data_IF_901476936166
#
_entry.id   IF_901476936166
#
_cell.length_a   1.000
_cell.length_b   1.000
_cell.length_c   1.000
_cell.angle_alpha   90.00
_cell.angle_beta   90.00
_cell.angle_gamma   90.00
#
_symmetry.space_group_name_H-M   'P 1'
#
loop_
_entity.id
_entity.type
_entity.pdbx_description
1 polymer ?
#
# COMPACT_ATOMS: atom_id res chain seq x y z
N UNK A 1 -20.36 88.94 23.17
CA UNK A 1 -19.44 88.72 23.99
C UNK A 1 -18.48 87.84 23.80
N UNK A 2 -16.69 88.23 23.66
CA UNK A 2 -15.73 87.76 24.54
C UNK A 2 -15.89 86.42 24.84
N UNK A 3 -14.55 85.74 25.01
CA UNK A 3 -13.55 85.47 24.35
C UNK A 3 -12.89 83.90 24.61
N UNK A 4 -11.65 83.69 23.79
CA UNK A 4 -10.38 83.10 24.30
C UNK A 4 -10.71 81.13 23.80
N UNK A 5 -9.84 80.58 23.44
CA UNK A 5 -8.37 80.83 23.62
C UNK A 5 -8.13 80.08 22.22
N UNK A 6 -6.76 80.44 21.62
CA UNK A 6 -5.87 79.97 20.25
C UNK A 6 -5.22 78.42 21.02
N UNK A 7 -4.64 77.33 20.34
CA UNK A 7 -3.39 76.84 20.40
C UNK A 7 -3.28 76.12 18.98
N UNK A 8 -2.36 76.09 18.31
CA UNK A 8 -1.22 75.34 17.17
C UNK A 8 -1.87 73.72 16.60
N UNK A 9 -1.64 73.91 15.35
CA UNK A 9 -1.07 73.20 14.34
C UNK A 9 -0.54 71.89 15.24
N UNK A 10 -0.72 70.55 14.60
CA UNK A 10 0.19 69.27 14.45
C UNK A 10 -1.02 68.77 13.34
N UNK A 11 -0.05 69.04 12.10
CA UNK A 11 -1.08 67.62 11.19
C UNK A 11 0.11 66.52 11.03
N UNK A 12 -1.05 65.17 11.70
CA UNK A 12 -0.59 63.82 11.58
C UNK A 12 -1.32 63.45 9.99
N UNK A 13 -0.32 62.90 9.47
CA UNK A 13 -0.08 62.37 8.18
C UNK A 13 -0.79 60.91 8.49
N UNK A 14 -1.87 60.38 7.99
CA UNK A 14 -1.92 59.08 8.51
C UNK A 14 -1.72 58.41 7.41
N UNK A 15 -0.68 57.53 7.38
CA UNK A 15 -0.17 56.77 5.77
C UNK A 15 -0.93 55.87 6.00
N UNK A 16 -1.81 55.78 4.56
CA UNK A 16 -2.14 53.80 4.33
C UNK A 16 -1.42 53.21 3.87
N UNK A 17 -1.47 52.34 5.37
CA UNK A 17 -0.44 51.01 4.55
C UNK A 17 -1.32 50.13 3.99
N UNK A 18 -1.18 50.12 2.39
CA UNK A 18 -1.80 48.87 1.77
C UNK A 18 -0.81 47.94 2.25
N UNK A 19 -2.02 46.92 3.04
CA UNK A 19 -2.08 45.41 3.40
C UNK A 19 -1.66 44.68 1.96
N UNK A 20 -0.54 44.42 1.28
CA UNK A 20 -0.32 43.25 0.52
C UNK A 20 -1.60 42.36 0.98
N UNK A 21 -2.06 41.54 -0.01
CA UNK A 21 -2.53 40.32 -0.15
C UNK A 21 -1.05 39.17 0.28
N UNK A 22 -1.39 38.68 1.48
CA UNK A 22 -0.10 37.22 1.66
C UNK A 22 -0.65 36.02 0.74
N UNK A 23 -0.22 35.88 -0.19
CA UNK A 23 -0.28 34.71 -0.89
C UNK A 23 0.70 33.71 -0.64
N UNK A 24 -0.31 32.45 0.05
CA UNK A 24 -0.33 31.13 1.10
C UNK A 24 0.82 31.02 0.31
N UNK A 25 2.30 30.77 1.19
CA UNK A 25 3.39 30.36 0.77
C UNK A 25 3.09 28.85 0.31
N UNK A 26 2.83 28.48 -1.22
CA UNK A 26 3.22 27.23 -1.37
C UNK A 26 4.05 26.98 -0.89
N UNK A 27 3.87 25.88 0.34
CA UNK A 27 4.67 25.02 1.13
C UNK A 27 4.99 24.18 0.10
N UNK A 28 6.54 24.38 -0.25
CA UNK A 28 7.39 23.10 -0.83
C UNK A 28 6.82 22.07 -0.49
N UNK A 29 6.58 20.83 -1.56
CA UNK A 29 6.35 19.36 -0.90
C UNK A 29 7.26 18.97 -0.35
N UNK A 30 7.14 18.27 0.75
CA UNK A 30 7.98 17.44 1.80
C UNK A 30 8.65 16.24 1.00
N UNK A 31 9.89 16.24 0.50
CA UNK A 31 10.86 15.21 0.63
C UNK A 31 11.28 14.13 1.55
N UNK A 32 10.62 12.98 2.08
CA UNK A 32 11.01 11.66 2.09
C UNK A 32 12.48 11.13 1.51
N UNK A 33 13.86 11.61 1.76
CA UNK A 33 15.18 10.75 1.02
C UNK A 33 15.41 9.61 2.22
N UNK A 34 15.78 8.30 1.49
CA UNK A 34 15.75 7.53 1.80
C UNK A 34 17.22 6.48 1.41
N UNK A 35 17.58 5.45 2.04
CA UNK A 35 18.92 4.76 1.44
C UNK A 35 18.53 3.20 2.19
N UNK A 36 19.50 2.34 1.55
CA UNK A 36 19.02 1.07 1.91
C UNK A 36 19.86 0.61 3.79
N UNK A 37 20.16 1.64 4.03
CA UNK A 37 20.44 1.92 5.96
C UNK A 37 19.48 2.27 6.25
N UNK A 38 18.42 2.64 5.54
CA UNK A 38 17.52 3.16 6.69
C UNK A 38 16.42 1.71 6.78
N UNK A 39 16.47 0.95 6.14
CA UNK A 39 15.87 -0.03 6.37
C UNK A 39 16.71 -0.83 7.54
N UNK A 40 14.99 -1.19 8.35
CA UNK A 40 15.39 -1.71 9.45
C UNK A 40 14.90 -3.41 9.29
N UNK A 41 15.91 -4.22 8.84
CA UNK A 41 16.02 -5.94 9.02
C UNK A 41 15.74 -6.41 10.34
N UNK A 42 16.88 -6.41 11.52
CA UNK A 42 16.88 -7.20 12.62
C UNK A 42 16.01 -7.01 13.76
N UNK A 43 15.45 -7.80 14.18
CA UNK A 43 14.08 -7.74 15.38
C UNK A 43 12.92 -7.64 15.51
N UNK A 44 12.29 -7.54 13.92
CA UNK A 44 10.97 -7.00 14.04
C UNK A 44 9.83 -8.50 13.97
N UNK A 45 9.38 -8.23 14.57
CA UNK A 45 8.57 -9.88 15.13
C UNK A 45 6.95 -9.14 15.90
N UNK A 46 5.95 -10.25 16.32
CA UNK A 46 4.72 -9.56 16.87
C UNK A 46 5.50 -10.23 18.49
N UNK A 47 5.61 -8.55 19.34
CA UNK A 47 5.26 -9.08 20.82
C UNK A 47 3.75 -9.46 21.35
N UNK A 48 4.01 -10.74 21.62
CA UNK A 48 2.91 -11.66 22.70
C UNK A 48 3.24 -11.45 23.73
N UNK A 49 3.77 -10.36 24.68
CA UNK A 49 4.34 -10.80 26.03
C UNK A 49 2.67 -10.07 26.76
N UNK A 50 1.64 -10.97 26.55
CA UNK A 50 0.20 -11.12 27.32
C UNK A 50 0.39 -9.84 29.00
N UNK A 51 1.43 -10.22 29.57
CA UNK A 51 2.27 -9.71 30.67
C UNK A 51 2.47 -8.23 31.08
N UNK A 52 2.60 -7.45 30.08
CA UNK A 52 3.55 -6.32 29.86
C UNK A 52 2.14 -5.42 29.20
N UNK A 53 1.77 -4.02 29.17
CA UNK A 53 1.08 -3.31 29.06
C UNK A 53 1.51 -2.75 26.92
N UNK A 54 1.15 -1.94 26.53
CA UNK A 54 1.32 -1.28 25.04
C UNK A 54 2.68 -0.84 25.61
N UNK A 55 3.67 -1.48 25.35
CA UNK A 55 5.09 -1.40 25.18
C UNK A 55 5.15 -0.53 23.73
N UNK A 56 5.52 0.98 24.10
CA UNK A 56 6.11 1.72 22.52
C UNK A 56 6.68 1.31 22.18
N UNK A 57 6.28 1.05 20.65
CA UNK A 57 7.08 0.00 19.90
C UNK A 57 8.16 1.34 19.60
N UNK A 58 9.15 1.42 19.35
CA UNK A 58 10.17 2.23 18.64
C UNK A 58 10.07 2.55 17.34
N UNK A 59 9.66 3.91 16.77
CA UNK A 59 9.15 3.85 15.35
C UNK A 59 10.09 4.68 14.55
N UNK A 60 10.37 4.27 13.26
CA UNK A 60 11.28 4.16 12.28
C UNK A 60 11.19 5.77 11.93
N UNK A 61 12.16 6.38 11.43
CA UNK A 61 11.72 7.61 10.86
C UNK A 61 10.54 8.03 9.72
N UNK A 62 10.26 7.05 9.14
CA UNK A 62 9.02 6.12 8.12
C UNK A 62 8.10 6.60 8.58
N UNK A 63 7.77 5.61 9.30
CA UNK A 63 7.03 5.38 10.91
C UNK A 63 6.23 6.88 11.05
N UNK A 64 7.26 7.66 12.05
CA UNK A 64 7.41 8.70 12.43
C UNK A 64 6.68 9.57 11.45
N UNK A 65 6.91 9.84 10.03
CA UNK A 65 6.78 10.82 8.83
C UNK A 65 5.23 10.23 8.24
N UNK A 66 5.04 9.26 8.47
CA UNK A 66 3.58 8.25 7.77
C UNK A 66 2.68 8.80 9.02
N UNK A 67 2.73 8.26 10.00
CA UNK A 67 1.82 8.42 11.15
C UNK A 67 1.37 9.52 11.33
N UNK A 68 2.25 10.46 11.86
CA UNK A 68 2.76 12.29 12.07
C UNK A 68 1.72 12.76 11.45
N UNK A 69 1.58 12.70 10.10
CA UNK A 69 1.68 13.12 8.88
C UNK A 69 -0.27 12.89 8.66
N UNK A 70 -0.83 11.61 8.62
CA UNK A 70 -1.93 10.81 8.29
C UNK A 70 -2.61 11.37 9.44
N UNK A 71 -2.04 11.76 10.83
CA UNK A 71 -2.98 12.54 11.88
C UNK A 71 -3.37 14.04 11.48
N UNK A 72 -1.94 14.37 11.44
CA UNK A 72 -1.98 15.98 11.14
C UNK A 72 -3.38 16.00 9.96
N UNK A 73 -3.48 15.22 8.89
CA UNK A 73 -4.89 15.68 7.84
C UNK A 73 -5.83 14.57 8.75
N UNK A 74 -6.05 14.10 9.62
CA UNK A 74 -7.00 13.91 9.80
C UNK A 74 -7.75 14.69 10.91
N UNK A 75 -6.28 15.15 11.64
CA UNK A 75 -7.69 16.81 12.70
C UNK A 75 -7.67 17.94 11.68
N UNK A 76 -7.15 18.09 10.63
CA UNK A 76 -7.34 19.24 9.27
C UNK A 76 -8.70 19.08 8.32
N UNK A 77 -9.26 17.75 9.00
CA UNK A 77 -10.36 16.82 8.44
C UNK A 77 -10.33 17.15 6.60
N UNK A 78 -9.02 16.34 6.16
CA UNK A 78 -9.13 16.05 4.77
C UNK A 78 -9.72 14.59 4.40
N UNK A 79 -10.55 13.79 5.56
CA UNK A 79 -11.16 12.71 5.03
C UNK A 79 -12.36 12.89 5.11
N UNK A 80 -13.23 11.82 3.84
CA UNK A 80 -14.72 11.77 4.39
C UNK A 80 -15.08 11.63 5.58
N UNK A 81 -14.32 10.85 6.36
CA UNK A 81 -14.93 10.34 8.11
C UNK A 81 -13.93 10.82 8.89
N UNK A 82 -13.94 10.67 9.84
CA UNK A 82 -13.24 10.35 11.19
C UNK A 82 -12.82 9.21 10.92
N UNK A 83 -11.84 8.72 11.35
CA UNK A 83 -11.23 6.70 11.44
C UNK A 83 -11.14 7.31 12.99
N UNK A 84 -11.85 6.23 13.94
CA UNK A 84 -11.81 6.75 15.61
C UNK A 84 -11.31 4.89 15.19
N UNK A 85 -11.60 4.83 17.12
CA UNK A 85 -10.77 3.12 16.86
C UNK A 85 -12.14 2.13 16.14
N UNK A 86 -11.27 0.98 15.88
CA UNK A 86 -12.33 0.27 14.85
C UNK A 86 -12.48 -0.64 16.02
N UNK A 87 -13.75 -0.98 16.26
CA UNK A 87 -14.15 -2.22 17.13
C UNK A 87 -13.44 -3.42 16.16
N UNK A 88 -12.52 -3.98 16.91
CA UNK A 88 -12.37 -5.24 16.39
C UNK A 88 -12.32 -6.24 17.04
N UNK A 89 -12.96 -7.58 16.23
CA UNK A 89 -13.24 -8.67 16.36
C UNK A 89 -12.30 -10.10 16.41
N UNK A 90 -11.54 -10.74 16.99
CA UNK A 90 -10.74 -11.85 16.22
C UNK A 90 -11.44 -12.83 16.51
N UNK A 91 -11.94 -13.73 15.16
CA UNK A 91 -13.02 -15.13 14.69
C UNK A 91 -11.57 -16.32 15.42
N UNK A 92 -12.78 -17.12 16.55
CA UNK A 92 -12.20 -17.89 17.30
C UNK A 92 -11.41 -19.33 16.64
N UNK A 93 -11.77 -19.12 15.18
CA UNK A 93 -11.20 -20.67 14.41
C UNK A 93 -9.79 -20.57 14.23
N UNK A 94 -9.18 -21.22 13.33
CA UNK A 94 -8.04 -21.51 12.95
C UNK A 94 -7.41 -20.66 12.05
N UNK A 95 -8.18 -19.84 11.63
CA UNK A 95 -7.25 -18.60 10.52
C UNK A 95 -7.33 -17.37 11.34
N UNK A 96 -8.26 -17.21 12.28
CA UNK A 96 -8.20 -16.13 13.28
C UNK A 96 -8.20 -14.66 12.42
N UNK A 97 -9.71 -14.62 11.41
CA UNK A 97 -9.72 -13.40 10.83
C UNK A 97 -9.43 -11.93 11.90
N UNK A 98 -9.25 -11.19 11.92
CA UNK A 98 -9.41 -10.21 12.25
C UNK A 98 -10.48 -9.04 11.36
N UNK A 99 -11.21 -9.01 12.06
CA UNK A 99 -12.96 -8.54 11.71
C UNK A 99 -12.61 -7.13 12.30
N UNK A 100 -13.44 -5.96 11.73
CA UNK A 100 -13.04 -4.33 12.02
C UNK A 100 -14.32 -3.92 11.18
N UNK A 101 -15.55 -3.66 12.57
CA UNK A 101 -16.61 -2.86 11.70
C UNK A 101 -16.18 -1.22 11.45
N UNK A 102 -16.26 -1.20 10.02
CA UNK A 102 -16.32 0.52 9.57
C UNK A 102 -17.46 0.78 8.84
N UNK A 103 -18.14 1.12 9.84
CA UNK A 103 -19.74 1.79 8.61
C UNK A 103 -19.66 2.37 7.44
N UNK A 104 -19.18 3.59 8.77
CA UNK A 104 -18.24 5.08 7.43
C UNK A 104 -18.18 4.50 6.47
N UNK A 105 -16.65 3.58 6.48
CA UNK A 105 -16.41 3.49 5.07
C UNK A 105 -17.20 2.91 4.43
N UNK A 106 -18.43 1.76 4.54
CA UNK A 106 -19.53 1.43 3.72
C UNK A 106 -20.03 2.19 2.90
N UNK A 107 -20.69 3.58 3.96
CA UNK A 107 -21.18 4.50 3.41
C UNK A 107 -20.82 5.41 2.54
N UNK A 108 -19.95 6.05 3.02
CA UNK A 108 -19.05 7.01 2.57
C UNK A 108 -18.48 6.94 1.42
N UNK A 109 -17.45 5.99 0.93
CA UNK A 109 -16.68 5.33 0.18
C UNK A 109 -16.86 5.82 -1.16
N UNK A 110 -16.44 6.37 -2.27
CA UNK A 110 -16.96 6.23 -3.55
C UNK A 110 -17.43 5.29 -3.97
N UNK A 111 -18.51 5.46 -5.20
CA UNK A 111 -18.86 4.25 -6.28
C UNK A 111 -16.92 3.76 -7.15
N UNK A 112 -17.08 2.76 -6.99
CA UNK A 112 -16.00 2.24 -8.07
C UNK A 112 -16.49 2.77 -9.31
N UNK A 113 -15.15 2.85 -9.89
CA UNK A 113 -15.04 2.83 -11.72
C UNK A 113 -15.94 1.63 -11.97
N UNK A 114 -16.37 2.17 -13.38
CA UNK A 114 -16.63 1.10 -14.72
C UNK A 114 -15.73 0.69 -15.37
N UNK A 115 -15.08 -0.85 -14.90
CA UNK A 115 -14.94 -1.30 -14.72
C UNK A 115 -14.72 -2.96 -15.94
N UNK A 116 -14.34 -2.84 -17.26
CA UNK A 116 -14.74 -4.10 -17.64
C UNK A 116 -13.90 -4.56 -18.56
N UNK A 117 -12.74 -4.67 -18.26
CA UNK A 117 -11.10 -5.52 -18.64
C UNK A 117 -9.96 -5.17 -17.46
N UNK A 118 -9.23 -5.92 -17.55
CA UNK A 118 -8.30 -5.97 -16.10
C UNK A 118 -7.00 -4.95 -17.33
N UNK A 119 -7.01 -5.32 -18.62
CA UNK A 119 -6.32 -4.19 -19.43
C UNK A 119 -6.80 -3.02 -19.65
N UNK A 120 -7.82 -2.51 -18.90
CA UNK A 120 -8.73 -1.34 -19.70
C UNK A 120 -7.99 0.05 -19.37
N UNK A 121 -8.41 0.60 -20.52
CA UNK A 121 -6.88 1.84 -20.57
C UNK A 121 -7.53 3.05 -19.73
N UNK A 122 -6.51 3.85 -19.33
CA UNK A 122 -6.92 4.98 -18.44
C UNK A 122 -7.57 6.10 -19.46
N UNK A 123 -8.68 6.80 -18.16
CA UNK A 123 -9.88 7.06 -19.07
C UNK A 123 -9.72 8.94 -18.22
N UNK A 124 -9.59 9.96 -18.64
CA UNK A 124 -9.54 11.19 -17.94
C UNK A 124 -10.67 11.56 -17.60
N UNK A 125 -11.70 11.21 -17.82
CA UNK A 125 -13.21 12.23 -17.83
C UNK A 125 -13.34 10.90 -16.53
N UNK A 126 -13.22 9.83 -16.23
CA UNK A 126 -13.16 9.28 -14.72
C UNK A 126 -11.98 10.07 -14.06
N UNK A 127 -12.10 9.56 -12.47
CA UNK A 127 -11.56 10.26 -11.27
C UNK A 127 -10.32 9.87 -11.43
N UNK A 128 -9.51 10.66 -11.12
CA UNK A 128 -7.83 10.35 -11.20
C UNK A 128 -7.22 11.00 -10.59
N UNK A 129 -5.62 10.36 -9.93
CA UNK A 129 -4.78 11.40 -8.89
C UNK A 129 -4.86 12.77 -9.11
N UNK A 130 -4.44 12.79 -10.66
CA UNK A 130 -4.31 14.33 -11.28
C UNK A 130 -5.27 15.78 -9.98
N UNK A 131 -6.65 14.77 -9.99
CA UNK A 131 -7.62 15.53 -9.26
C UNK A 131 -7.49 15.79 -7.95
N UNK A 132 -6.55 15.45 -6.89
CA UNK A 132 -6.10 14.89 -5.83
C UNK A 132 -5.81 16.75 -5.77
N UNK A 133 -6.01 16.94 -4.11
CA UNK A 133 -5.73 18.50 -3.52
C UNK A 133 -4.25 18.39 -2.85
N UNK A 134 -3.40 19.51 -3.18
CA UNK A 134 -2.28 19.34 -2.46
C UNK A 134 -1.78 19.17 -0.79
N UNK A 135 -2.94 19.47 -0.27
CA UNK A 135 -3.00 18.78 1.15
C UNK A 135 -3.19 17.55 1.87
N UNK A 136 -3.59 16.64 0.51
CA UNK A 136 -3.89 15.29 0.90
C UNK A 136 -2.47 14.21 0.67
N UNK A 137 -1.26 15.34 -0.15
CA UNK A 137 -0.24 14.69 -0.25
C UNK A 137 0.67 14.80 1.50
N UNK A 138 1.25 13.67 1.76
CA UNK A 138 2.16 13.68 3.16
C UNK A 138 3.63 14.12 2.65
N UNK A 139 4.17 13.35 2.04
CA UNK A 139 5.39 13.50 0.91
C UNK A 139 5.79 12.95 -0.05
N UNK A 140 6.94 13.45 -1.13
CA UNK A 140 7.56 12.96 -2.09
C UNK A 140 8.99 11.73 -1.22
N UNK A 141 8.30 10.47 -1.66
CA UNK A 141 9.42 9.79 -1.25
C UNK A 141 10.58 9.45 -2.56
N UNK A 142 11.81 9.28 -2.16
CA UNK A 142 13.07 9.41 -2.79
C UNK A 142 14.29 8.38 -2.36
N UNK A 143 14.69 7.46 -3.31
CA UNK A 143 15.94 7.00 -3.23
C UNK A 143 17.07 8.41 -2.97
N UNK A 144 17.57 7.95 -2.21
CA UNK A 144 18.90 8.93 -2.25
C UNK A 144 20.10 8.38 -3.56
N UNK A 145 20.74 9.87 -3.91
CA UNK A 145 21.70 8.89 -5.12
C UNK A 145 22.98 8.42 -4.42
N UNK A 146 23.05 7.10 -5.60
CA UNK A 146 24.01 6.30 -4.65
C UNK A 146 25.35 6.98 -4.84
N UNK A 147 25.83 7.14 -3.61
CA UNK A 147 27.02 7.78 -3.42
C UNK A 147 28.39 7.60 -3.49
N UNK A 148 28.24 6.44 -4.66
CA UNK A 148 29.69 5.54 -5.28
C UNK A 148 29.74 5.48 -7.12
N UNK A 149 30.26 6.45 -7.76
CA UNK A 149 29.84 6.10 -9.28
C UNK A 149 30.72 4.70 -9.52
N UNK A 150 30.58 3.66 -9.95
CA UNK A 150 30.92 2.62 -9.69
C UNK A 150 32.37 2.88 -10.62
N UNK A 151 33.57 2.55 -9.19
CA UNK A 151 35.21 2.59 -9.73
C UNK A 151 35.21 1.55 -11.14
N UNK A 152 35.54 2.22 -12.25
CA UNK A 152 36.08 1.62 -13.15
C UNK A 152 37.19 0.65 -13.16
N UNK A 153 36.47 -0.08 -12.72
CA UNK A 153 37.32 -1.70 -13.10
C UNK A 153 37.41 -1.93 -14.67
N UNK A 154 38.31 -1.86 -15.46
CA UNK A 154 38.14 -1.86 -16.80
C UNK A 154 38.07 -3.60 -17.31
N UNK A 155 37.28 -3.80 -17.88
CA UNK A 155 37.34 -5.15 -18.91
C UNK A 155 36.25 -4.78 -19.46
N UNK A 156 36.55 -4.51 -21.18
CA UNK A 156 35.49 -4.33 -21.76
C UNK A 156 34.88 -5.72 -22.39
N UNK A 157 33.45 -5.46 -22.39
CA UNK A 157 32.82 -6.25 -23.24
C UNK A 157 31.52 -5.82 -24.01
N UNK A 158 31.00 -5.73 -24.60
CA UNK A 158 30.23 -4.97 -25.82
C UNK A 158 28.74 -6.08 -25.50
N UNK A 159 27.97 -5.24 -25.72
CA UNK A 159 26.47 -5.45 -25.95
C UNK A 159 25.61 -5.70 -24.94
N UNK A 160 24.65 -5.01 -24.74
CA UNK A 160 23.34 -4.68 -24.59
C UNK A 160 22.54 -2.95 -24.93
N UNK A 161 21.55 -2.89 -25.80
CA UNK A 161 21.04 -1.59 -26.05
C UNK A 161 20.14 -1.50 -24.74
N UNK A 162 20.81 0.08 -24.13
CA UNK A 162 19.62 1.28 -23.46
C UNK A 162 18.22 0.79 -23.01
N UNK A 163 18.57 0.85 -21.47
CA UNK A 163 17.24 1.72 -20.82
C UNK A 163 17.97 3.06 -20.56
N UNK A 164 17.19 3.54 -21.41
CA UNK A 164 17.44 5.09 -21.17
C UNK A 164 16.80 5.93 -20.63
N UNK A 165 17.38 5.83 -18.97
CA UNK A 165 17.50 6.51 -17.76
C UNK A 165 17.48 8.01 -18.81
N UNK A 166 17.38 8.94 -18.92
CA UNK A 166 17.49 10.30 -19.48
C UNK A 166 17.95 10.98 -17.94
N UNK A 167 19.08 10.86 -17.65
CA UNK A 167 20.07 11.72 -16.56
C UNK A 167 19.13 13.30 -16.08
N UNK A 168 18.77 12.83 -14.25
CA UNK A 168 18.27 13.99 -14.10
C UNK A 168 16.23 14.23 -13.36
N UNK A 169 15.85 13.24 -13.89
CA UNK A 169 14.80 13.20 -12.84
C UNK A 169 14.71 12.09 -11.83
N UNK A 170 14.43 12.75 -10.87
CA UNK A 170 14.53 12.00 -9.47
C UNK A 170 12.85 10.84 -10.03
N UNK A 171 13.11 9.21 -9.73
CA UNK A 171 12.24 8.67 -9.40
C UNK A 171 11.57 8.48 -8.20
N UNK A 172 10.75 9.29 -8.04
CA UNK A 172 9.64 9.86 -7.13
C UNK A 172 8.47 9.05 -6.88
N UNK A 173 8.12 8.78 -5.65
CA UNK A 173 6.26 8.32 -5.35
C UNK A 173 5.98 9.24 -4.47
N UNK A 174 4.18 9.67 -5.02
CA UNK A 174 3.62 10.47 -4.19
C UNK A 174 3.22 9.65 -2.73
N UNK A 175 3.37 9.74 -2.02
CA UNK A 175 2.44 9.23 -0.50
C UNK A 175 1.44 10.31 -0.10
N UNK A 176 0.53 9.64 -0.09
CA UNK A 176 -0.98 10.46 -0.29
C UNK A 176 -1.89 9.86 0.63
N UNK A 177 -2.72 10.49 1.27
CA UNK A 177 -3.60 9.84 2.14
C UNK A 177 -4.93 9.31 1.79
N UNK A 178 -5.14 8.26 2.22
CA UNK A 178 -6.33 7.59 1.43
C UNK A 178 -7.52 8.41 1.92
N UNK A 179 -8.21 9.16 1.80
CA UNK A 179 -9.41 9.78 2.17
C UNK A 179 -10.81 9.02 2.93
N UNK A 180 -10.39 7.88 1.95
CA UNK A 180 -11.50 6.93 3.21
C UNK A 180 -10.64 6.15 3.50
N UNK A 181 -10.40 6.09 4.46
CA UNK A 181 -9.10 5.10 5.26
C UNK A 181 -9.69 3.76 5.75
N UNK A 182 -8.95 2.88 5.53
CA UNK A 182 -9.73 1.80 5.88
C UNK A 182 -9.30 1.15 7.50
N UNK A 183 -8.20 1.76 7.65
CA UNK A 183 -7.06 1.64 8.87
C UNK A 183 -6.47 2.61 9.39
N UNK A 184 -5.95 2.80 10.26
CA UNK A 184 -4.60 3.89 10.27
C UNK A 184 -3.66 4.21 9.24
N UNK A 185 -2.90 4.93 9.35
CA UNK A 185 -1.92 5.43 8.45
C UNK A 185 -2.56 5.13 7.00
N UNK A 186 -3.70 4.77 6.82
CA UNK A 186 -3.88 3.99 5.62
C UNK A 186 -4.07 5.34 4.14
N UNK A 187 -2.88 5.20 3.70
CA UNK A 187 -2.38 5.97 2.31
C UNK A 187 -2.38 5.20 1.07
N UNK A 188 -1.67 6.06 -0.11
CA UNK A 188 -1.64 5.75 -1.66
C UNK A 188 0.15 5.98 -1.54
N UNK A 189 0.53 5.10 -2.32
CA UNK A 189 1.97 5.03 -3.15
C UNK A 189 1.40 5.50 -4.53
N UNK A 190 1.56 6.86 -5.03
CA UNK A 190 1.18 6.84 -6.37
C UNK A 190 2.44 7.36 -7.48
N UNK A 191 3.19 6.82 -8.34
CA UNK A 191 3.95 7.15 -8.92
C UNK A 191 3.44 8.80 -9.90
N UNK A 192 4.58 9.67 -10.51
CA UNK A 192 4.16 10.81 -11.32
C UNK A 192 2.24 10.62 -11.76
N UNK A 193 1.53 11.31 -11.31
CA UNK A 193 0.22 11.63 -11.74
C UNK A 193 0.06 11.61 -13.36
N UNK A 194 0.87 12.45 -13.37
CA UNK A 194 0.97 12.92 -14.57
C UNK A 194 1.40 12.11 -16.09
N UNK A 195 1.69 10.89 -15.45
CA UNK A 195 2.15 9.68 -16.40
C UNK A 195 0.50 8.84 -16.84
N UNK A 196 -0.84 9.38 -15.99
CA UNK A 196 -1.60 8.78 -16.55
C UNK A 196 -1.47 7.18 -16.66
N UNK A 197 -1.18 6.05 -15.78
CA UNK A 197 -0.55 4.96 -16.19
C UNK A 197 -2.01 4.09 -15.51
N UNK A 198 -1.87 3.65 -16.26
CA UNK A 198 -3.02 2.18 -16.22
C UNK A 198 -2.66 1.75 -14.79
N UNK A 199 -4.15 0.92 -13.76
CA UNK A 199 -3.94 0.31 -12.81
C UNK A 199 -3.27 -0.75 -13.33
N UNK A 200 -1.99 -0.84 -13.59
CA UNK A 200 -1.59 -2.43 -14.25
C UNK A 200 0.26 -1.93 -13.52
N UNK A 201 0.70 -3.30 -12.45
CA UNK A 201 1.62 -2.79 -11.89
C UNK A 201 2.72 -2.15 -12.55
N UNK A 202 3.83 -1.28 -12.00
CA UNK A 202 5.09 -1.58 -12.87
C UNK A 202 6.29 -2.02 -11.64
N UNK A 203 7.28 -2.17 -12.21
CA UNK A 203 8.75 -2.92 -10.85
C UNK A 203 9.14 -1.69 -10.34
N UNK A 204 9.15 -0.55 -10.98
CA UNK A 204 9.12 0.70 -9.98
C UNK A 204 8.82 0.76 -8.57
N UNK A 205 7.07 0.98 -9.05
CA UNK A 205 6.09 1.41 -7.85
C UNK A 205 6.43 0.22 -6.95
N UNK A 206 6.39 -0.60 -8.03
CA UNK A 206 6.36 -2.16 -6.71
C UNK A 206 7.70 -2.32 -5.63
N UNK A 207 8.90 -1.95 -6.20
CA UNK A 207 9.83 -1.54 -5.77
C UNK A 207 10.26 -0.43 -4.60
N UNK A 208 9.32 -0.01 -4.65
CA UNK A 208 8.72 1.22 -3.69
C UNK A 208 7.91 0.81 -2.82
N UNK A 209 7.17 0.17 -2.90
CA UNK A 209 5.93 -0.46 -1.83
C UNK A 209 6.94 -1.85 -1.03
N UNK A 210 8.07 -2.44 -1.74
CA UNK A 210 8.65 -2.95 -1.21
C UNK A 210 9.64 -2.51 0.20
N UNK A 211 10.35 -1.87 -0.36
CA UNK A 211 11.15 -0.16 0.60
C UNK A 211 10.61 0.14 1.65
N UNK A 212 9.21 0.34 1.71
CA UNK A 212 8.04 1.03 2.37
C UNK A 212 8.01 0.36 3.72
N UNK A 213 7.96 -1.24 3.18
CA UNK A 213 7.41 -2.66 3.83
C UNK A 213 9.24 -2.63 4.89
N UNK A 214 10.07 -2.53 4.84
CA UNK A 214 11.43 -2.61 5.04
C UNK A 214 11.60 -0.69 5.89
N UNK A 215 11.05 -0.02 5.82
CA UNK A 215 11.33 1.01 6.44
C UNK A 215 10.60 1.30 7.48
N UNK A 216 9.51 0.87 7.53
CA UNK A 216 9.01 0.56 8.65
C UNK A 216 9.24 -0.54 9.80
N UNK A 217 9.19 0.09 11.07
CA UNK A 217 9.66 -0.95 11.81
C UNK A 217 8.32 -1.60 13.00
N UNK A 218 6.97 -1.60 12.28
CA UNK A 218 6.00 -1.86 12.75
C UNK A 218 5.63 -3.51 11.68
N UNK A 219 5.67 -4.40 11.97
CA UNK A 219 5.27 -5.12 11.38
C UNK A 219 4.39 -5.51 10.57
N UNK A 220 2.96 -4.60 11.24
CA UNK A 220 1.99 -4.95 10.88
C UNK A 220 1.50 -4.02 9.76
N UNK A 221 3.00 -2.85 9.02
CA UNK A 221 2.88 -2.28 7.99
C UNK A 221 2.92 -3.42 6.86
N UNK A 222 1.82 -2.69 5.86
CA UNK A 222 1.37 -3.50 4.79
C UNK A 222 1.24 -2.98 3.41
N UNK A 223 1.64 -3.34 2.17
CA UNK A 223 1.49 -2.65 0.76
C UNK A 223 0.61 -3.46 0.10
N UNK A 224 -0.44 -2.80 -0.54
CA UNK A 224 -1.09 -4.02 -1.61
C UNK A 224 -1.59 -3.21 -2.81
N UNK A 225 -1.56 -4.19 -4.06
CA UNK A 225 -2.02 -3.51 -4.92
C UNK A 225 -3.67 -4.87 -5.07
N UNK A 226 -4.47 -3.95 -6.25
CA UNK A 226 -5.80 -4.40 -6.42
C UNK A 226 -5.66 -4.27 -7.91
N UNK A 227 -5.39 -5.20 -8.96
CA UNK A 227 -5.97 -5.18 -10.43
C UNK A 227 -6.97 -4.58 -10.78
N UNK A 228 -7.27 -4.10 -11.77
CA UNK A 228 -8.72 -4.01 -12.68
C UNK A 228 -9.31 -5.25 -12.33
N UNK A 229 -10.71 -5.36 -11.95
CA UNK A 229 -11.24 -6.90 -11.90
C UNK A 229 -11.17 -7.21 -10.62
N UNK A 230 -10.14 -7.18 -9.95
CA UNK A 230 -9.82 -7.63 -8.50
C UNK A 230 -10.00 -6.46 -7.38
N UNK A 231 -10.89 -5.76 -7.54
CA UNK A 231 -11.75 -4.59 -6.73
C UNK A 231 -11.09 -3.45 -6.45
N UNK A 232 -9.46 -3.05 -7.49
CA UNK A 232 -9.57 -1.86 -7.83
C UNK A 232 -10.78 -1.05 -8.23
N UNK A 233 -10.97 0.31 -7.46
CA UNK A 233 -11.88 1.36 -7.26
C UNK A 233 -11.70 2.72 -8.68
N UNK A 234 -10.20 2.28 -9.05
CA UNK A 234 -10.01 3.70 -9.96
C UNK A 234 -8.86 3.20 -10.62
N UNK A 235 -9.24 3.14 -11.98
CA UNK A 235 -8.04 3.17 -12.97
C UNK A 235 -6.93 3.70 -13.12
N UNK A 236 -6.17 4.27 -12.45
CA UNK A 236 -5.06 5.06 -12.53
C UNK A 236 -3.98 4.47 -11.16
N UNK A 237 -3.35 4.04 -11.77
CA UNK A 237 -1.20 3.06 -10.86
C UNK A 237 -1.54 4.11 -9.54
N UNK A 238 -1.86 3.26 -8.36
CA UNK A 238 -1.45 3.36 -7.17
C UNK A 238 -1.32 1.90 -6.14
N UNK A 239 -0.42 1.83 -5.53
CA UNK A 239 -0.57 0.82 -4.17
C UNK A 239 -1.17 1.21 -3.09
N UNK A 240 -1.80 0.34 -2.19
CA UNK A 240 -2.03 0.91 -0.64
C UNK A 240 -0.92 0.86 -0.08
N UNK A 241 -0.94 1.49 1.42
CA UNK A 241 -0.14 1.25 2.26
C UNK A 241 -0.68 1.42 3.59
N UNK A 242 -0.86 0.74 4.71
CA UNK A 242 -1.34 1.01 5.82
C UNK A 242 -0.76 -0.29 7.39
N UNK A 243 -1.50 0.81 8.37
CA UNK A 243 -0.55 -0.07 9.45
C UNK A 243 -2.09 -1.18 9.60
N UNK A 244 -1.93 -2.61 10.29
CA UNK A 244 -2.58 -2.89 11.45
C UNK A 244 -2.00 -4.27 12.63
N UNK A 245 -2.50 -3.41 13.45
CA UNK A 245 -1.37 -4.30 14.45
C UNK A 245 -1.86 -5.60 15.12
N UNK A 246 -2.52 -6.55 14.04
CA UNK A 246 -2.52 -7.43 14.45
C UNK A 246 -1.86 -8.92 13.34
N UNK A 247 -1.55 -9.97 14.02
CA UNK A 247 -0.42 -10.44 12.99
C UNK A 247 -1.64 -11.51 11.88
N UNK A 248 -1.01 -11.77 10.24
CA UNK A 248 -2.15 -12.71 9.91
C UNK A 248 -1.66 -13.76 9.83
N UNK A 249 -2.39 -15.11 9.29
CA UNK A 249 -1.73 -16.06 9.29
C UNK A 249 -1.19 -16.31 8.29
N UNK A 250 -1.62 -15.45 6.86
CA UNK A 250 -0.26 -14.97 5.95
C UNK A 250 0.98 -14.93 6.02
N UNK A 251 1.41 -14.49 6.94
CA UNK A 251 2.90 -14.08 7.83
C UNK A 251 3.97 -15.09 8.03
N UNK A 252 2.91 -16.76 8.72
CA UNK A 252 3.87 -17.41 9.05
C UNK A 252 3.56 -18.67 8.33
N UNK A 253 2.30 -18.76 7.64
CA UNK A 253 1.88 -20.00 7.22
C UNK A 253 2.71 -20.92 5.96
N UNK A 254 3.24 -22.26 6.18
CA UNK A 254 4.22 -22.77 4.96
C UNK A 254 3.49 -22.45 3.65
N UNK A 255 4.54 -22.39 2.63
CA UNK A 255 4.42 -22.90 1.34
C UNK A 255 5.64 -23.61 0.90
N UNK A 256 4.73 -24.58 0.02
CA UNK A 256 5.92 -25.53 -1.12
C UNK A 256 6.59 -24.71 -1.65
N UNK A 257 7.79 -25.42 -2.27
CA UNK A 257 8.41 -24.72 -3.46
C UNK A 257 7.91 -24.66 -4.39
N UNK A 258 8.28 -23.70 -5.27
CA UNK A 258 7.81 -23.78 -6.62
C UNK A 258 9.36 -23.75 -7.51
N UNK A 259 9.60 -22.90 -7.42
CA UNK A 259 11.12 -22.69 -8.43
C UNK A 259 11.94 -21.95 -6.83
N UNK A 260 12.76 -23.03 -6.19
CA UNK A 260 14.00 -22.45 -4.76
C UNK A 260 14.63 -21.33 -5.93
N UNK A 261 15.39 -21.47 -6.31
CA UNK A 261 16.19 -20.20 -6.83
C UNK A 261 15.71 -18.95 -6.89
N UNK A 262 14.47 -18.59 -6.92
CA UNK A 262 14.12 -17.16 -6.85
C UNK A 262 12.89 -17.41 -5.64
N UNK A 263 13.20 -18.12 -4.53
CA UNK A 263 12.35 -18.15 -3.51
C UNK A 263 11.09 -17.93 -3.92
N UNK A 264 10.25 -18.87 -4.95
CA UNK A 264 8.89 -18.76 -5.16
C UNK A 264 8.26 -19.74 -4.79
N UNK A 265 7.31 -19.61 -4.28
CA UNK A 265 6.47 -20.94 -3.75
C UNK A 265 5.09 -20.52 -3.62
N UNK A 266 3.84 -22.00 -3.17
CA UNK A 266 2.85 -22.27 -3.29
C UNK A 266 2.00 -22.32 -2.18
N UNK A 267 1.61 -21.45 -1.62
CA UNK A 267 1.07 -21.15 -0.09
C UNK A 267 -0.51 -21.35 0.10
N UNK A 268 -0.27 -23.37 -0.11
CA UNK A 268 -1.70 -23.59 0.35
C UNK A 268 -2.07 -23.72 2.00
N UNK A 269 -3.47 -24.23 2.28
CA UNK A 269 -4.22 -24.84 3.80
C UNK A 269 -4.26 -23.66 4.21
N UNK A 270 -4.41 -22.20 3.31
CA UNK A 270 -5.03 -20.88 4.37
C UNK A 270 -6.20 -20.79 3.46
N UNK A 271 -7.21 -20.09 3.75
CA UNK A 271 -8.33 -19.49 2.64
C UNK A 271 -8.31 -19.34 1.51
N UNK A 272 -7.42 -18.69 1.14
CA UNK A 272 -7.18 -17.92 -0.11
C UNK A 272 -5.49 -18.32 -0.30
N UNK A 273 -5.77 -19.94 -0.96
CA UNK A 273 -4.53 -20.51 -1.95
C UNK A 273 -3.86 -19.61 -3.05
N UNK A 274 -2.50 -19.53 -3.21
CA UNK A 274 -2.08 -17.98 -3.94
C UNK A 274 -0.15 -18.41 -4.03
N UNK A 275 0.09 -17.37 -4.99
CA UNK A 275 1.96 -17.78 -5.08
C UNK A 275 2.63 -16.69 -4.79
N UNK A 276 3.74 -17.21 -3.86
CA UNK A 276 4.10 -16.15 -2.67
C UNK A 276 5.92 -16.03 -3.16
N UNK A 277 6.20 -14.78 -3.62
CA UNK A 277 7.65 -14.72 -2.63
C UNK A 277 8.20 -14.74 -1.87
N UNK A 278 9.49 -14.87 -1.21
CA UNK A 278 10.01 -14.39 -0.01
C UNK A 278 11.77 -14.06 -0.32
N UNK A 279 11.83 -12.86 0.46
CA UNK A 279 13.32 -12.24 0.31
C UNK A 279 13.59 -11.88 1.81
N UNK A 280 15.05 -12.05 2.42
CA UNK A 280 15.28 -11.57 3.41
C UNK A 280 15.11 -9.76 3.61
N UNK A 281 15.16 -9.29 2.66
CA UNK A 281 15.60 -7.63 2.58
C UNK A 281 16.00 -7.52 1.54
N UNK A 282 17.16 -8.03 0.18
CA UNK A 282 18.03 -8.14 -0.08
C UNK A 282 17.64 -8.32 -1.90
N UNK A 283 18.30 -7.55 -2.96
CA UNK A 283 17.93 -7.88 -4.17
C UNK A 283 16.41 -7.42 -4.66
N UNK A 284 16.06 -6.24 -3.81
CA UNK A 284 14.52 -6.04 -4.18
C UNK A 284 14.26 -5.63 -5.08
N UNK A 285 14.95 -5.14 -6.40
CA UNK A 285 14.66 -4.92 -7.71
C UNK A 285 14.17 -6.17 -8.14
N UNK A 286 15.67 -7.40 -8.41
CA UNK A 286 15.05 -8.41 -9.20
C UNK A 286 13.81 -9.22 -9.02
N UNK A 287 13.61 -8.88 -7.03
CA UNK A 287 12.33 -9.96 -6.58
C UNK A 287 10.91 -8.98 -7.03
N UNK A 288 10.66 -8.00 -7.47
CA UNK A 288 10.10 -6.49 -8.09
C UNK A 288 9.80 -7.03 -9.46
N UNK A 289 10.73 -6.99 -10.21
CA UNK A 289 10.93 -7.86 -11.68
C UNK A 289 10.36 -8.85 -12.02
N UNK A 290 10.82 -10.53 -11.06
CA UNK A 290 10.18 -11.12 -11.10
C UNK A 290 8.66 -11.42 -11.01
N UNK A 291 8.01 -10.35 -9.81
CA UNK A 291 6.68 -10.43 -9.15
C UNK A 291 5.74 -9.47 -10.27
N UNK A 292 6.55 -8.66 -11.14
CA UNK A 292 5.98 -7.84 -12.32
C UNK A 292 6.09 -8.93 -13.38
N UNK A 293 6.49 -9.92 -13.96
CA UNK A 293 6.93 -10.83 -14.89
C UNK A 293 5.33 -11.49 -14.80
N UNK A 294 5.30 -12.33 -13.42
CA UNK A 294 3.67 -13.09 -12.68
C UNK A 294 2.77 -12.18 -13.06
N UNK A 295 2.37 -10.46 -12.46
CA UNK A 295 1.38 -9.70 -13.06
C UNK A 295 1.16 -9.79 -14.53
N UNK A 296 2.29 -9.10 -15.00
CA UNK A 296 2.28 -9.05 -16.38
C UNK A 296 1.64 -10.28 -17.49
N UNK A 297 2.28 -11.28 -16.88
CA UNK A 297 0.88 -12.77 -17.59
C UNK A 297 -0.10 -12.52 -17.69
N UNK A 298 -0.10 -12.36 -16.19
CA UNK A 298 -1.75 -12.27 -15.56
C UNK A 298 -2.57 -11.35 -16.37
N UNK A 299 -1.85 -9.98 -16.38
CA UNK A 299 -2.57 -8.83 -16.87
C UNK A 299 -3.09 -9.41 -18.62
N UNK A 300 -1.66 -10.20 -19.37
CA UNK A 300 -1.69 -10.34 -20.72
C UNK A 300 -3.11 -11.90 -20.56
N UNK A 301 -3.37 -12.42 -19.90
CA UNK A 301 -4.86 -13.11 -19.73
C UNK A 301 -5.67 -12.46 -19.22
N UNK A 302 -5.68 -11.93 -18.93
CA UNK A 302 -7.14 -10.91 -18.45
C UNK A 302 -7.56 -11.68 -16.78
N UNK A 303 -6.69 -12.09 -16.51
CA UNK A 303 -6.89 -12.15 -15.07
C UNK A 303 -6.61 -11.45 -13.83
N UNK A 304 -7.62 -10.96 -13.37
CA UNK A 304 -7.68 -10.35 -12.38
C UNK A 304 -6.94 -10.96 -11.46
N UNK A 305 -6.12 -10.18 -10.42
CA UNK A 305 -5.11 -10.35 -9.04
C UNK A 305 -5.21 -9.32 -8.31
N UNK A 306 -4.46 -9.60 -6.94
CA UNK A 306 -3.58 -9.23 -5.65
C UNK A 306 -2.70 -9.07 -5.93
N UNK A 307 -2.04 -8.08 -5.41
CA UNK A 307 -0.65 -8.40 -4.45
C UNK A 307 -0.50 -8.18 -2.97
N UNK A 308 0.37 -8.08 -1.99
CA UNK A 308 0.17 -8.46 -1.00
C UNK A 308 1.16 -7.85 -0.17
N UNK A 309 1.98 -7.04 0.31
CA UNK A 309 3.35 -7.08 0.79
C UNK A 309 3.07 -7.58 2.41
N UNK A 310 3.77 -7.96 2.54
CA UNK A 310 3.66 -8.13 4.72
C UNK A 310 5.03 -8.33 5.32
N UNK A 311 5.99 -8.00 6.39
CA UNK A 311 6.56 -8.75 6.76
C UNK A 311 6.27 -10.47 7.39
N UNK A 312 7.26 -11.06 7.60
CA UNK A 312 6.76 -12.78 7.51
C UNK A 312 8.06 -13.76 7.55
N UNK A 313 7.42 -14.85 8.17
CA UNK A 313 8.78 -15.87 8.51
C UNK A 313 9.29 -16.32 6.61
N UNK A 314 10.14 -17.07 7.06
CA UNK A 314 10.66 -17.81 5.82
C UNK A 314 9.58 -18.79 5.62
N UNK A 315 9.31 -19.30 4.42
CA UNK A 315 7.99 -20.33 4.25
C UNK A 315 8.46 -21.87 4.25
N UNK A 316 9.78 -22.23 5.01
CA UNK A 316 10.44 -23.50 5.51
C UNK A 316 9.70 -24.62 6.43
N UNK A 317 8.55 -23.88 7.31
CA UNK A 317 7.91 -24.00 8.81
C UNK A 317 9.10 -23.59 9.61
N UNK A 318 8.47 -23.78 10.98
CA UNK A 318 9.20 -22.73 11.87
C UNK A 318 10.76 -23.21 11.86
N UNK A 319 11.57 -22.42 12.10
CA UNK A 319 12.83 -21.58 12.31
C UNK A 319 12.64 -21.17 13.40
N UNK A 320 12.96 -21.33 14.50
CA UNK A 320 13.14 -20.83 16.10
C UNK A 320 13.53 -18.91 16.06
N UNK A 321 13.04 -18.55 15.10
CA UNK A 321 13.00 -17.27 14.89
C UNK A 321 11.71 -16.54 15.28
N UNK A 322 10.98 -16.26 15.93
CA UNK A 322 10.50 -15.07 15.99
C UNK A 322 10.52 -13.90 15.67
N UNK A 323 11.26 -13.89 15.11
CA UNK A 323 11.76 -12.48 14.01
C UNK A 323 10.77 -12.75 12.73
N UNK A 324 9.94 -11.53 12.14
CA UNK A 324 9.66 -11.73 11.03
C UNK A 324 10.12 -10.40 10.16
N UNK A 325 11.56 -10.83 9.86
CA UNK A 325 12.69 -10.33 9.58
C UNK A 325 12.51 -9.78 7.62
N UNK A 326 12.09 -11.45 7.30
CA UNK A 326 11.67 -11.07 5.86
C UNK A 326 10.20 -10.08 5.49
N UNK A 327 10.12 -10.27 4.08
CA UNK A 327 9.25 -9.54 3.03
C UNK A 327 8.37 -11.03 2.34
N UNK A 328 7.39 -11.30 2.68
CA UNK A 328 6.22 -12.09 1.87
C UNK A 328 5.81 -11.13 0.90
N UNK A 329 5.49 -11.45 -0.34
CA UNK A 329 5.01 -11.13 -1.49
C UNK A 329 4.15 -12.03 -1.99
N UNK A 330 3.04 -11.84 -1.33
CA UNK A 330 1.70 -12.95 -1.80
C UNK A 330 0.52 -12.51 -3.08
N UNK A 331 0.75 -13.20 -4.24
CA UNK A 331 0.03 -12.71 -5.39
C UNK A 331 -1.38 -14.11 -5.53
N UNK A 332 -2.57 -13.30 -5.15
CA UNK A 332 -3.63 -14.34 -6.27
C UNK A 332 -4.41 -13.42 -7.20
N UNK A 333 -4.43 -14.77 -8.17
CA UNK A 333 -5.63 -14.96 -8.87
C UNK A 333 -6.42 -15.39 -8.62
N UNK A 334 -7.49 -14.60 -9.04
CA UNK A 334 -8.79 -14.66 -8.71
C UNK A 334 -9.76 -14.61 -9.73
N UNK A 335 -11.29 -14.80 -10.04
CA UNK A 335 -12.29 -14.34 -11.15
C UNK A 335 -12.21 -13.22 -10.80
N UNK A 336 -12.64 -12.71 -11.75
CA UNK A 336 -12.91 -11.38 -12.78
C UNK A 336 -14.28 -10.80 -11.78
N UNK A 337 -14.01 -9.41 -10.94
CA UNK A 337 -15.41 -8.89 -10.42
C UNK A 337 -15.69 -7.89 -10.91
N UNK A 338 -16.78 -7.74 -12.03
CA UNK A 338 -16.91 -6.72 -12.74
C UNK A 338 -18.32 -6.50 -12.41
N UNK A 339 -18.88 -5.01 -12.50
CA UNK A 339 -20.62 -4.53 -11.90
C UNK A 339 -20.96 -4.42 -10.78
N UNK A 340 -22.12 -4.49 -10.30
CA UNK A 340 -22.74 -4.24 -9.12
C UNK A 340 -21.90 -5.40 -8.24
N UNK A 341 -21.59 -5.17 -6.68
CA UNK A 341 -21.21 -5.66 -5.94
C UNK A 341 -22.21 -6.76 -5.35
N UNK A 342 -22.21 -8.25 -4.88
CA UNK A 342 -22.62 -9.11 -4.32
C UNK A 342 -23.12 -8.16 -2.79
N UNK A 343 -24.26 -8.56 -2.00
CA UNK A 343 -24.88 -8.69 -0.96
C UNK A 343 -23.77 -9.16 -0.24
N UNK A 344 -22.62 -9.44 0.27
CA UNK A 344 -21.81 -9.98 1.26
C UNK A 344 -21.43 -9.27 2.08
N UNK A 345 -20.99 -9.22 3.36
CA UNK A 345 -20.79 -8.80 4.68
C UNK A 345 -19.55 -8.00 4.45
N UNK A 346 -18.56 -8.54 3.15
CA UNK A 346 -17.43 -7.42 3.07
C UNK A 346 -17.20 -7.71 1.14
N UNK A 347 -16.16 -6.58 0.78
CA UNK A 347 -16.16 -7.12 -0.54
C UNK A 347 -14.77 -7.99 -0.42
N UNK A 348 -14.73 -9.34 -1.38
CA UNK A 348 -13.60 -9.54 -1.08
C UNK A 348 -12.27 -8.94 -2.30
N UNK A 349 -11.52 -7.95 -1.46
CA UNK A 349 -10.50 -7.51 -2.22
C UNK A 349 -9.19 -8.12 -1.67
N UNK A 350 -8.59 -7.07 -1.47
CA UNK A 350 -7.21 -7.43 -0.93
C UNK A 350 -6.82 -7.66 0.32
N UNK A 351 -7.24 -6.89 1.37
CA UNK A 351 -7.27 -7.17 2.99
C UNK A 351 -7.87 -8.58 2.82
N UNK A 352 -8.85 -9.00 2.42
CA UNK A 352 -9.82 -10.01 2.82
C UNK A 352 -9.27 -11.47 2.81
N UNK A 353 -8.58 -11.42 1.75
CA UNK A 353 -7.78 -12.67 1.20
C UNK A 353 -6.64 -12.38 1.61
N UNK A 354 -5.94 -11.73 2.87
CA UNK A 354 -5.14 -11.85 4.07
C UNK A 354 -5.46 -12.06 4.97
N UNK A 355 -6.59 -12.23 5.41
CA UNK A 355 -7.40 -12.53 6.46
C UNK A 355 -7.91 -11.27 7.23
N UNK A 356 -7.67 -9.73 7.12
CA UNK A 356 -8.26 -8.71 7.28
C UNK A 356 -9.72 -8.44 6.52
N UNK A 357 -10.76 -8.57 7.78
CA UNK A 357 -12.56 -8.20 6.98
C UNK A 357 -12.57 -6.92 7.46
N UNK A 358 -12.43 -6.04 6.75
CA UNK A 358 -13.50 -4.64 7.11
C UNK A 358 -14.84 -4.78 6.74
N UNK A 359 -15.40 -5.06 7.83
CA UNK A 359 -17.13 -5.28 7.68
C UNK A 359 -18.29 -3.85 7.52
N UNK A 360 -18.78 -3.61 6.91
CA UNK A 360 -19.72 -2.82 6.70
C UNK A 360 -21.01 -2.50 7.24
N UNK A 361 -21.52 -3.23 8.16
CA UNK A 361 -22.83 -3.19 8.84
C UNK A 361 -22.58 -3.95 10.58
N UNK A 362 -23.51 -3.52 11.24
CA UNK A 362 -22.64 -4.30 12.81
C UNK A 362 -23.63 -5.52 13.01
N UNK A 363 -24.94 -5.93 11.86
CA UNK A 363 -25.27 -7.22 11.79
C UNK A 363 -24.54 -8.21 11.33
N UNK A 364 -23.53 -7.93 10.24
CA UNK A 364 -23.03 -8.73 9.65
C UNK A 364 -21.63 -8.72 10.97
N UNK A 365 -21.23 -8.01 11.47
CA UNK A 365 -20.00 -7.75 12.51
C UNK A 365 -20.01 -9.15 13.51
N UNK A 366 -21.32 -9.18 14.20
CA UNK A 366 -22.25 -9.68 15.20
C UNK A 366 -21.87 -11.13 14.20
N UNK A 367 -22.68 -11.27 13.62
CA UNK A 367 -23.35 -13.14 12.95
C UNK A 367 -22.05 -13.35 11.94
N UNK A 368 -21.11 -12.64 11.81
CA UNK A 368 -20.24 -13.63 10.26
C UNK A 368 -19.38 -14.47 11.09
N UNK A 369 -19.04 -15.47 10.94
CA UNK A 369 -18.82 -16.74 11.52
C UNK A 369 -17.39 -17.20 10.35
N UNK A 370 -16.37 -17.70 10.92
CA UNK A 370 -15.02 -17.73 10.53
C UNK A 370 -14.82 -18.61 8.98
N UNK A 371 -16.49 -19.77 9.37
CA UNK A 371 -17.16 -20.70 8.19
C UNK A 371 -17.05 -19.79 7.56
N UNK A 372 -18.26 -19.12 7.71
CA UNK A 372 -18.69 -18.15 6.60
C UNK A 372 -17.89 -17.64 5.55
N UNK A 373 -16.99 -16.65 6.07
CA UNK A 373 -15.71 -15.79 6.31
C UNK A 373 -15.37 -16.26 4.70
N UNK A 374 -14.46 -17.97 5.02
CA UNK A 374 -13.68 -18.58 3.99
C UNK A 374 -14.90 -19.02 2.79
N UNK A 375 -15.63 -19.28 2.80
CA UNK A 375 -16.95 -19.46 2.03
C UNK A 375 -17.31 -18.38 0.89
N UNK A 376 -16.90 -17.04 1.71
CA UNK A 376 -17.10 -15.95 0.86
C UNK A 376 -15.89 -15.66 0.26
N UNK A 377 -14.51 -15.70 0.36
CA UNK A 377 -13.53 -15.59 0.41
C UNK A 377 -13.38 -16.71 -1.10
N UNK A 378 -13.81 -18.01 -1.00
CA UNK A 378 -13.60 -18.85 -1.77
C UNK A 378 -14.19 -18.79 -3.19
N UNK A 379 -15.45 -18.49 -3.19
CA UNK A 379 -16.12 -17.96 -3.91
C UNK A 379 -15.53 -17.18 -5.17
N UNK A 380 -14.63 -15.86 -4.88
CA UNK A 380 -13.91 -15.25 -5.61
C UNK A 380 -12.67 -15.64 -6.29
N UNK A 381 -11.87 -16.87 -5.64
CA UNK A 381 -11.32 -17.80 -6.33
C UNK A 381 -11.28 -18.30 -7.63
N UNK A 382 -9.85 -18.59 -8.39
CA UNK A 382 -9.57 -19.62 -9.55
C UNK A 382 -10.05 -20.72 -9.19
N UNK A 383 -10.75 -21.48 -9.64
CA UNK A 383 -11.14 -23.26 -9.44
C UNK A 383 -9.51 -23.81 -9.75
N UNK A 384 -9.63 -24.84 -9.01
CA UNK A 384 -8.34 -25.91 -8.59
C UNK A 384 -7.81 -26.36 -9.91
N UNK A 385 -8.42 -26.43 -10.71
CA UNK A 385 -7.61 -27.22 -12.07
C UNK A 385 -6.91 -25.69 -12.75
N UNK A 386 -7.89 -24.79 -12.73
CA UNK A 386 -7.50 -23.51 -13.48
C UNK A 386 -5.81 -22.65 -13.03
N UNK A 387 -6.09 -22.72 -11.31
CA UNK A 387 -5.05 -22.50 -10.56
C UNK A 387 -3.72 -23.33 -10.96
N UNK A 388 -4.35 -24.76 -10.60
CA UNK A 388 -2.97 -25.53 -11.19
C UNK A 388 -2.09 -25.11 -12.67
N UNK A 389 -3.09 -24.92 -13.79
CA UNK A 389 -2.68 -24.92 -15.07
C UNK A 389 -2.01 -23.75 -15.26
N UNK A 390 -2.22 -22.57 -14.04
CA UNK A 390 -1.49 -21.04 -14.33
C UNK A 390 -0.19 -21.31 -13.42
N UNK A 391 -0.08 -22.36 -12.26
CA UNK A 391 1.04 -22.54 -11.31
C UNK A 391 2.22 -23.20 -12.43
N UNK A 392 1.58 -24.12 -13.35
CA UNK A 392 2.91 -24.94 -14.41
C UNK A 392 3.25 -23.56 -15.62
N UNK A 393 2.53 -22.86 -15.79
CA UNK A 393 2.74 -21.90 -16.86
C UNK A 393 3.42 -20.21 -16.00
N UNK A 394 3.33 -20.20 -14.89
CA UNK A 394 4.03 -19.12 -13.81
C UNK A 394 5.99 -19.96 -13.64
N UNK A 395 5.97 -21.14 -13.52
CA UNK A 395 7.13 -21.56 -13.17
C UNK A 395 7.46 -21.66 -14.66
N UNK A 396 7.16 -22.20 -15.92
CA UNK A 396 8.10 -21.87 -17.31
C UNK A 396 8.34 -20.71 -17.03
N UNK A 397 7.68 -19.51 -17.01
CA UNK A 397 7.84 -18.49 -17.29
C UNK A 397 8.68 -17.61 -16.34
N UNK A 398 8.98 -17.99 -15.52
CA UNK A 398 10.19 -17.66 -14.33
C UNK A 398 11.55 -18.14 -14.51
N UNK A 399 11.45 -19.78 -14.70
CA UNK A 399 12.54 -20.34 -15.62
C UNK A 399 13.20 -20.10 -16.90
N UNK A 400 12.47 -19.36 -17.87
CA UNK A 400 12.70 -18.60 -19.20
C UNK A 400 13.30 -17.70 -18.92
#
# INVERSE_FOLDING_TARGET
MACRRASSNMAVSLGASQEQPHHPATSSLEDFVYEEEDFVLPGIGWWRSRSEGPASRPLSRFDNALQSGWEEKMKLGLFRYHLGELQTRIMPGKVRFVAQLNIQRGLERRRPQDIQSVRQRFDPQQFHFNKIKPGEILFRMTRAPACHPPTRGCSQNQGDPSESRLPGIPSYVLMVINVSPLEFGHVLLIPDPTLCLPQILTQELLQFGLESVLLSAHPGFRVGFNSLGAFASVNHLHLHGFYLDWELLIETAPAEPLCPTLNFHFLKDVPAPGFLFYSEGGELGALAHNICRVTDHLVEKEIAHNVFVTRGTAPRGPTHSEAHSGIRVIIWARKSSFGTKEEAAFNVALCELAGHLPIKTAQDFQNLTETSAIDIIQRHLLPEPQLSHLQSQLVTILTE
#
